data_IF_150560649291
#
_entry.id   IF_150560649291
#
_cell.length_a   1.000
_cell.length_b   1.000
_cell.length_c   1.000
_cell.angle_alpha   90.00
_cell.angle_beta   90.00
_cell.angle_gamma   90.00
#
_symmetry.space_group_name_H-M   'P 1'
#
loop_
_entity.id
_entity.type
_entity.pdbx_description
1 polymer ?
#
# COMPACT_ATOMS: atom_id res chain seq x y z
N UNK A 1 -5.24 -8.16 -0.11
CA UNK A 1 -4.96 -6.64 -0.55
C UNK A 1 -3.75 -7.23 -0.13
N UNK A 2 -2.97 -7.33 0.69
CA UNK A 2 -0.92 -8.19 1.04
C UNK A 2 -1.24 -9.09 -0.04
N UNK A 3 -1.51 -10.02 -0.44
CA UNK A 3 -1.39 -10.76 -1.12
C UNK A 3 -1.30 -10.79 -2.58
N UNK A 4 -1.56 -9.58 -3.32
CA UNK A 4 -2.60 -9.19 -4.59
C UNK A 4 -1.40 -8.18 -5.04
N UNK A 5 -0.55 -7.28 -4.47
CA UNK A 5 0.70 -6.43 -4.56
C UNK A 5 1.91 -7.70 -4.48
N UNK A 6 1.92 -8.27 -3.83
CA UNK A 6 2.92 -9.43 -3.36
C UNK A 6 3.52 -10.10 -4.63
N UNK A 7 2.06 -10.90 -4.79
CA UNK A 7 2.02 -11.75 -6.40
C UNK A 7 2.87 -10.99 -7.16
N UNK A 8 2.24 -9.97 -7.64
CA UNK A 8 2.60 -9.23 -9.19
C UNK A 8 4.25 -8.66 -9.11
N UNK A 9 4.60 -8.15 -7.41
CA UNK A 9 5.92 -8.16 -7.63
C UNK A 9 6.54 -9.46 -7.97
N UNK A 10 6.33 -10.39 -7.39
CA UNK A 10 7.19 -11.71 -7.37
C UNK A 10 7.27 -12.12 -8.70
N UNK A 11 5.92 -12.00 -9.69
CA UNK A 11 6.50 -12.40 -10.63
C UNK A 11 6.64 -10.87 -12.11
N UNK A 12 6.84 -9.94 -11.76
CA UNK A 12 7.74 -8.91 -12.14
C UNK A 12 9.04 -9.13 -11.73
N UNK A 13 9.72 -9.61 -10.65
CA UNK A 13 10.84 -10.08 -10.53
C UNK A 13 11.51 -11.34 -11.19
N UNK A 14 10.36 -12.43 -11.10
CA UNK A 14 10.82 -13.72 -11.88
C UNK A 14 10.95 -13.47 -13.66
N UNK A 15 9.73 -12.35 -14.04
CA UNK A 15 10.26 -11.63 -15.73
C UNK A 15 11.60 -11.57 -16.08
N UNK A 16 12.04 -10.39 -14.80
CA UNK A 16 13.15 -9.57 -14.98
C UNK A 16 14.16 -10.38 -15.15
N UNK A 17 14.37 -11.33 -13.63
CA UNK A 17 15.60 -12.50 -13.74
C UNK A 17 15.30 -13.43 -15.37
N UNK A 18 14.47 -13.68 -15.49
CA UNK A 18 14.11 -14.63 -17.24
C UNK A 18 14.87 -13.62 -18.09
N UNK A 19 14.33 -12.47 -18.79
CA UNK A 19 15.27 -11.21 -19.17
C UNK A 19 16.51 -11.64 -19.12
N UNK A 20 17.24 -11.18 -17.93
CA UNK A 20 19.09 -11.03 -17.16
C UNK A 20 19.35 -12.42 -17.95
N UNK A 21 18.37 -13.54 -17.98
CA UNK A 21 19.28 -14.50 -18.06
C UNK A 21 19.22 -15.00 -20.02
N UNK A 22 18.15 -14.09 -20.69
CA UNK A 22 18.29 -14.39 -21.97
C UNK A 22 19.01 -13.51 -22.79
N UNK A 23 19.44 -12.18 -22.02
CA UNK A 23 20.47 -11.32 -22.31
C UNK A 23 21.95 -12.35 -22.43
N UNK A 24 22.23 -12.29 -21.13
CA UNK A 24 23.73 -13.22 -21.01
C UNK A 24 24.06 -14.60 -21.90
N UNK A 25 22.63 -15.39 -22.11
CA UNK A 25 22.52 -16.46 -23.21
C UNK A 25 23.09 -15.73 -24.75
N UNK A 26 22.28 -14.35 -24.87
CA UNK A 26 22.65 -13.90 -26.22
C UNK A 26 24.13 -13.21 -26.25
N UNK A 27 24.60 -12.47 -25.31
CA UNK A 27 26.39 -12.04 -25.04
C UNK A 27 27.11 -13.52 -25.21
N UNK A 28 27.30 -14.77 -24.82
CA UNK A 28 28.00 -15.71 -25.25
C UNK A 28 27.20 -16.23 -26.29
N UNK A 29 26.50 -16.01 -27.38
CA UNK A 29 26.50 -16.71 -28.84
C UNK A 29 27.28 -15.40 -29.30
N UNK A 30 26.76 -14.06 -28.91
CA UNK A 30 27.47 -13.13 -29.81
C UNK A 30 29.32 -13.39 -29.73
N UNK A 31 29.63 -13.98 -28.20
CA UNK A 31 30.76 -14.03 -28.14
C UNK A 31 31.51 -15.48 -28.97
N UNK A 32 30.48 -16.41 -29.47
CA UNK A 32 30.57 -17.43 -30.12
C UNK A 32 30.71 -17.34 -31.81
N UNK A 33 30.32 -16.71 -32.00
CA UNK A 33 29.91 -15.85 -33.19
C UNK A 33 30.98 -15.16 -33.89
N UNK A 34 31.84 -14.47 -33.00
CA UNK A 34 33.09 -13.32 -33.03
C UNK A 34 34.30 -15.07 -33.23
N UNK A 35 34.16 -15.92 -32.58
CA UNK A 35 35.13 -16.66 -32.75
C UNK A 35 35.03 -17.29 -33.59
N UNK A 36 33.70 -17.95 -34.47
CA UNK A 36 33.35 -18.72 -35.29
C UNK A 36 34.16 -17.68 -36.68
N UNK A 37 33.74 -16.48 -36.78
CA UNK A 37 34.31 -15.61 -38.04
C UNK A 37 35.86 -15.70 -37.64
N UNK A 38 36.58 -15.54 -36.54
CA UNK A 38 38.14 -15.27 -36.49
C UNK A 38 38.80 -16.68 -36.83
N UNK A 39 37.88 -17.89 -36.93
CA UNK A 39 38.60 -19.60 -37.55
C UNK A 39 38.12 -19.78 -38.73
N UNK A 40 37.13 -18.63 -39.71
CA UNK A 40 37.29 -18.48 -40.57
C UNK A 40 35.79 -19.61 -40.63
N UNK A 41 35.29 -19.74 -40.15
CA UNK A 41 34.36 -21.12 -39.82
C UNK A 41 33.01 -20.48 -41.17
N UNK A 42 32.60 -19.45 -41.10
CA UNK A 42 31.69 -18.50 -41.33
C UNK A 42 31.67 -16.95 -42.51
N UNK A 43 31.02 -17.01 -43.62
CA UNK A 43 31.28 -15.51 -44.12
C UNK A 43 31.11 -14.56 -43.58
N UNK A 44 31.81 -13.59 -43.79
CA UNK A 44 31.02 -11.88 -43.18
C UNK A 44 29.83 -11.68 -43.88
N UNK A 45 29.23 -12.16 -44.60
CA UNK A 45 27.99 -11.73 -45.04
C UNK A 45 26.76 -12.43 -44.19
N UNK A 46 26.80 -14.05 -43.72
CA UNK A 46 26.69 -14.83 -42.59
C UNK A 46 27.21 -14.11 -41.17
N UNK A 47 27.66 -13.68 -40.84
CA UNK A 47 28.52 -13.15 -39.50
C UNK A 47 27.21 -12.02 -39.38
N UNK A 48 27.49 -10.98 -40.54
CA UNK A 48 26.56 -9.66 -40.18
C UNK A 48 25.21 -9.47 -40.09
N UNK A 49 24.43 -10.51 -40.67
CA UNK A 49 23.09 -10.79 -40.46
C UNK A 49 22.63 -11.56 -39.43
N UNK A 50 23.56 -12.39 -38.82
CA UNK A 50 23.48 -13.08 -37.75
C UNK A 50 23.85 -12.18 -36.55
N UNK A 51 25.18 -11.23 -36.41
CA UNK A 51 24.58 -10.89 -35.57
C UNK A 51 23.96 -9.07 -35.17
N UNK A 52 23.53 -8.60 -36.39
CA UNK A 52 21.96 -7.75 -36.24
C UNK A 52 21.13 -8.14 -35.53
N UNK A 53 20.93 -9.69 -35.92
CA UNK A 53 19.66 -10.23 -35.26
C UNK A 53 19.75 -10.27 -33.80
N UNK A 54 20.89 -11.06 -33.44
CA UNK A 54 21.48 -10.90 -31.78
C UNK A 54 21.48 -9.37 -31.10
N UNK A 55 22.21 -8.86 -31.80
CA UNK A 55 22.01 -6.96 -31.38
C UNK A 55 20.49 -6.42 -31.45
N UNK A 56 19.82 -6.52 -32.02
CA UNK A 56 18.35 -5.98 -31.61
C UNK A 56 18.25 -7.27 -30.75
N UNK A 57 17.62 -8.03 -30.85
CA UNK A 57 17.03 -9.24 -29.56
C UNK A 57 17.40 -8.33 -28.43
N UNK A 58 19.14 -8.22 -28.07
CA UNK A 58 19.56 -7.31 -26.96
C UNK A 58 18.92 -6.31 -26.56
N UNK A 59 18.77 -5.23 -27.51
CA UNK A 59 18.21 -3.81 -27.75
C UNK A 59 16.94 -3.83 -26.98
N UNK A 60 15.97 -4.98 -28.06
CA UNK A 60 14.66 -4.91 -27.23
C UNK A 60 14.90 -5.46 -25.90
N UNK A 61 14.98 -6.46 -24.99
CA UNK A 61 15.45 -7.05 -24.02
C UNK A 61 16.17 -6.37 -23.09
N UNK A 62 16.74 -5.14 -23.49
CA UNK A 62 17.18 -3.95 -22.92
C UNK A 62 16.35 -2.80 -22.46
N UNK A 63 15.41 -2.23 -23.43
CA UNK A 63 14.30 -1.67 -23.54
C UNK A 63 13.35 -1.97 -23.08
N UNK A 64 13.06 -3.28 -22.38
CA UNK A 64 11.60 -3.92 -22.38
C UNK A 64 12.82 -3.91 -19.96
N UNK A 65 13.50 -4.43 -19.94
CA UNK A 65 14.21 -4.18 -18.78
C UNK A 65 14.21 -2.76 -18.15
N UNK A 66 14.46 -1.68 -19.14
CA UNK A 66 14.18 -0.32 -18.59
C UNK A 66 12.93 0.03 -18.49
N UNK A 67 12.22 -0.52 -18.77
CA UNK A 67 10.46 0.03 -19.14
C UNK A 67 9.70 -0.41 -17.85
N UNK A 68 10.36 -2.16 -17.64
CA UNK A 68 10.20 -2.20 -15.92
C UNK A 68 10.73 -1.73 -14.63
N UNK A 69 12.06 -1.03 -14.89
CA UNK A 69 12.16 -0.23 -13.90
C UNK A 69 11.99 1.13 -13.90
N UNK A 70 11.32 1.58 -15.04
CA UNK A 70 11.00 2.84 -15.00
C UNK A 70 9.78 2.95 -14.14
N UNK A 71 8.33 1.99 -14.32
CA UNK A 71 7.48 2.03 -13.64
C UNK A 71 7.55 1.87 -11.88
N UNK A 72 8.77 0.86 -11.86
CA UNK A 72 8.60 0.71 -10.43
C UNK A 72 9.41 2.03 -9.52
N UNK A 73 10.26 2.39 -10.28
CA UNK A 73 10.85 3.83 -9.76
C UNK A 73 9.72 4.70 -9.87
N UNK A 74 8.64 5.38 -10.70
CA UNK A 74 7.22 6.12 -10.37
C UNK A 74 6.56 5.78 -9.08
N UNK A 75 6.23 4.83 -9.28
CA UNK A 75 5.19 4.19 -8.07
C UNK A 75 5.87 4.53 -6.93
N UNK A 76 7.31 4.27 -6.63
CA UNK A 76 8.18 4.14 -5.46
C UNK A 76 8.22 5.61 -4.94
N UNK A 77 8.29 6.48 -5.96
CA UNK A 77 8.69 8.21 -5.79
C UNK A 77 7.01 8.90 -5.47
N UNK A 78 6.58 7.97 -5.60
CA UNK A 78 5.13 8.46 -5.25
C UNK A 78 4.47 8.03 -4.00
N UNK A 79 4.95 6.94 -3.67
CA UNK A 79 4.91 6.14 -2.19
C UNK A 79 5.67 7.23 -1.23
N UNK A 80 6.66 7.38 -1.85
CA UNK A 80 7.52 8.08 -0.50
C UNK A 80 6.89 9.60 -0.49
N UNK A 81 6.31 10.46 -1.62
CA UNK A 81 5.81 11.60 -1.58
C UNK A 81 4.91 10.99 -0.37
N UNK A 82 3.66 10.26 -0.39
CA UNK A 82 2.27 10.11 -0.06
C UNK A 82 2.98 9.58 1.69
N UNK A 83 3.95 8.93 2.02
CA UNK A 83 4.55 9.20 3.15
C UNK A 83 4.95 9.85 3.79
N UNK A 84 5.59 10.69 3.41
CA UNK A 84 5.77 12.16 3.99
C UNK A 84 4.97 13.08 4.34
N UNK A 85 3.68 12.92 3.08
CA UNK A 85 2.78 13.83 3.53
C UNK A 85 1.81 13.14 4.38
N UNK A 86 1.79 11.96 4.89
CA UNK A 86 1.10 11.11 6.37
C UNK A 86 2.19 11.55 7.55
N UNK A 87 3.34 11.60 7.13
CA UNK A 87 4.05 11.37 8.24
C UNK A 87 4.20 13.12 9.21
N UNK A 88 4.09 14.27 8.08
CA UNK A 88 4.12 15.62 8.62
C UNK A 88 2.63 16.23 8.39
N UNK A 89 1.86 15.14 8.30
CA UNK A 89 0.34 15.93 8.32
C UNK A 89 0.02 16.51 9.07
N UNK A 90 0.01 16.52 10.67
CA UNK A 90 0.19 17.17 12.28
C UNK A 90 0.50 18.48 11.96
N UNK A 91 1.95 18.31 11.33
CA UNK A 91 2.48 19.87 10.72
C UNK A 91 1.84 20.45 9.91
N UNK A 92 1.49 20.23 8.62
CA UNK A 92 0.47 20.57 7.70
C UNK A 92 -0.75 21.21 8.01
N UNK A 93 -1.70 20.38 8.97
CA UNK A 93 -3.17 20.64 9.44
C UNK A 93 -3.18 21.71 10.34
N UNK A 94 -1.75 21.75 10.96
CA UNK A 94 -1.99 23.22 12.07
C UNK A 94 -1.40 24.13 11.45
N UNK A 95 -0.78 24.89 10.25
CA UNK A 95 -0.10 25.89 10.06
C UNK A 95 -1.20 26.08 8.46
N UNK A 96 -1.47 24.66 8.16
CA UNK A 96 -2.66 25.23 6.88
C UNK A 96 -3.94 26.46 7.14
N UNK A 97 -4.42 27.23 6.06
CA UNK A 97 -5.35 27.86 6.31
C UNK A 97 -7.02 26.88 6.31
N UNK A 98 -7.82 27.65 6.74
CA UNK A 98 -9.20 26.66 7.10
C UNK A 98 -9.88 26.08 5.63
N UNK A 99 -9.33 26.68 4.66
CA UNK A 99 -9.76 25.99 3.39
C UNK A 99 -9.34 24.44 2.98
N UNK A 100 -8.04 24.86 3.30
CA UNK A 100 -7.18 23.49 2.96
C UNK A 100 -7.06 22.43 4.69
N UNK A 101 -7.85 22.77 5.72
CA UNK A 101 -7.75 22.17 6.44
C UNK A 101 -9.22 21.59 6.33
N UNK A 102 -10.14 22.22 5.90
CA UNK A 102 -11.26 20.95 5.24
C UNK A 102 -11.39 19.98 3.92
N UNK A 103 -10.11 20.29 3.28
CA UNK A 103 -9.50 19.87 2.27
C UNK A 103 -9.07 18.18 3.04
N UNK A 104 -8.12 18.64 3.82
CA UNK A 104 -7.48 17.21 4.61
C UNK A 104 -8.31 16.80 5.64
N UNK A 105 -9.26 17.23 6.30
CA UNK A 105 -10.52 16.42 6.77
C UNK A 105 -11.38 15.50 5.85
N UNK A 106 -11.54 16.01 4.60
CA UNK A 106 -12.49 15.61 3.74
C UNK A 106 -11.56 14.31 2.92
N UNK A 107 -9.63 14.43 3.23
CA UNK A 107 -9.34 13.19 2.47
C UNK A 107 -9.31 12.15 3.56
N UNK A 108 -9.33 12.40 5.18
CA UNK A 108 -9.67 11.23 6.02
C UNK A 108 -11.05 10.40 5.72
N UNK A 109 -12.15 11.79 6.13
CA UNK A 109 -13.25 11.22 6.14
C UNK A 109 -14.49 11.67 4.93
N UNK A 110 -13.97 10.74 3.58
CA UNK A 110 -14.59 10.99 1.90
C UNK A 110 -16.03 11.27 2.14
N UNK A 111 -16.84 10.89 3.40
CA UNK A 111 -18.16 11.19 3.42
C UNK A 111 -18.68 11.98 4.55
N UNK A 112 -19.72 12.74 4.03
CA UNK A 112 -19.80 13.94 4.72
C UNK A 112 -20.51 14.02 6.43
N UNK A 113 -19.93 14.71 7.06
CA UNK A 113 -19.87 14.73 8.74
C UNK A 113 -21.13 14.89 8.83
N UNK A 114 -22.17 13.82 9.75
CA UNK A 114 -22.95 14.11 10.01
C UNK A 114 -23.57 14.39 11.68
N UNK A 115 -24.62 15.63 11.81
CA UNK A 115 -24.66 16.43 12.83
C UNK A 115 -26.36 16.02 13.01
N UNK A 116 -26.67 15.63 13.91
CA UNK A 116 -27.92 15.10 14.67
C UNK A 116 -28.38 16.28 15.55
N UNK A 117 -27.85 17.91 15.94
CA UNK A 117 -28.10 18.22 16.74
C UNK A 117 -27.59 18.28 18.18
N UNK A 118 -26.96 16.85 18.42
CA UNK A 118 -26.48 16.79 19.69
C UNK A 118 -25.10 16.18 19.73
N UNK A 119 -25.22 15.07 18.46
CA UNK A 119 -23.73 14.20 18.48
C UNK A 119 -22.85 14.30 16.41
N UNK A 120 -21.60 14.58 16.24
CA UNK A 120 -21.37 14.32 15.30
C UNK A 120 -20.95 13.21 15.47
N UNK A 121 -21.15 12.20 13.88
CA UNK A 121 -20.82 11.28 13.58
C UNK A 121 -20.10 11.16 12.31
N UNK A 122 -18.86 10.77 12.03
CA UNK A 122 -18.15 10.22 11.21
C UNK A 122 -18.49 9.28 10.61
N UNK A 123 -19.59 8.94 9.38
CA UNK A 123 -20.16 7.45 8.87
C UNK A 123 -19.01 6.69 8.67
N UNK A 124 -17.71 7.21 7.55
CA UNK A 124 -16.70 6.70 7.09
C UNK A 124 -15.06 7.14 7.24
N UNK A 125 -14.41 6.47 7.75
CA UNK A 125 -13.10 7.02 7.37
C UNK A 125 -12.85 5.81 5.73
N UNK A 126 -11.81 6.89 5.55
CA UNK A 126 -10.85 6.36 4.23
C UNK A 126 -10.30 4.66 4.65
N UNK A 127 -10.60 4.31 3.51
CA UNK A 127 -10.26 2.61 3.43
C UNK A 127 -8.31 2.18 3.92
N UNK A 128 -7.96 3.38 3.34
CA UNK A 128 -6.08 3.45 3.69
C UNK A 128 -5.54 3.03 5.15
N UNK A 129 -6.50 4.63 5.44
CA UNK A 129 -6.16 5.20 6.86
C UNK A 129 -6.46 3.96 8.07
N UNK A 130 -7.98 3.65 7.83
CA UNK A 130 -8.65 2.35 8.47
C UNK A 130 -7.74 1.06 8.12
N UNK A 131 -6.57 0.64 6.80
CA UNK A 131 -5.80 -0.50 7.23
C UNK A 131 -4.81 -0.22 8.58
N UNK A 132 -3.75 1.04 7.75
CA UNK A 132 -2.50 1.47 8.60
C UNK A 132 -2.83 1.58 9.97
N UNK A 133 -4.18 2.27 10.26
CA UNK A 133 -4.36 1.84 12.11
C UNK A 133 -4.90 0.77 12.61
N UNK A 134 -4.67 -0.51 11.40
CA UNK A 134 -5.69 -1.85 11.95
C UNK A 134 -3.92 -2.25 12.27
N UNK A 135 -2.90 -1.92 11.96
CA UNK A 135 -1.59 -2.42 12.07
C UNK A 135 -1.43 -2.95 13.86
N UNK A 136 -2.02 -2.45 14.43
CA UNK A 136 -2.38 -2.53 16.37
C UNK A 136 -2.99 -3.97 16.39
N UNK A 137 -3.65 -4.13 15.21
CA UNK A 137 -4.82 -5.80 16.10
C UNK A 137 -3.99 -6.70 15.83
N UNK A 138 -2.47 -6.94 15.15
CA UNK A 138 -1.44 -8.09 15.83
C UNK A 138 -0.21 -7.66 16.43
N UNK A 139 -0.15 -6.09 16.80
CA UNK A 139 0.82 -6.07 17.74
C UNK A 139 0.67 -6.78 19.32
N UNK A 140 1.89 -6.97 19.73
CA UNK A 140 1.56 -7.99 21.12
C UNK A 140 0.75 -6.85 21.93
N UNK A 141 -0.19 -7.19 22.81
CA UNK A 141 -1.09 -6.08 23.70
C UNK A 141 -0.18 -5.13 24.41
N UNK A 142 0.17 -4.23 23.74
CA UNK A 142 0.80 -3.54 24.97
C UNK A 142 -0.38 -3.03 26.49
N UNK A 143 -0.34 -2.54 27.41
CA UNK A 143 -0.79 -2.79 28.52
C UNK A 143 -2.54 -1.73 28.41
N UNK A 144 -3.73 -2.20 28.12
CA UNK A 144 -5.07 -1.67 27.82
C UNK A 144 -5.22 -0.68 29.19
N UNK A 145 -4.47 0.32 29.24
CA UNK A 145 -4.99 1.51 30.28
C UNK A 145 -6.17 2.13 29.21
N UNK A 146 -6.98 2.30 30.59
CA UNK A 146 -7.90 3.51 29.78
C UNK A 146 -7.15 4.76 29.46
N UNK A 147 -7.23 5.21 28.85
CA UNK A 147 -6.43 6.86 28.61
C UNK A 147 -6.95 8.07 28.88
N UNK A 148 -8.20 7.70 29.80
CA UNK A 148 -8.60 8.74 31.23
C UNK A 148 -9.59 8.12 32.09
N UNK A 149 -9.51 8.43 33.55
CA UNK A 149 -10.39 8.04 34.58
C UNK A 149 -12.28 8.54 33.89
N UNK A 150 -12.37 9.24 32.94
CA UNK A 150 -13.35 10.17 32.24
C UNK A 150 -13.92 9.32 30.96
N UNK A 151 -13.61 8.50 30.31
CA UNK A 151 -14.22 8.11 29.22
C UNK A 151 -15.29 7.28 29.23
N UNK A 152 -16.36 7.56 28.94
CA UNK A 152 -17.41 7.08 29.50
C UNK A 152 -17.88 5.86 27.87
N UNK A 153 -17.01 4.66 28.08
CA UNK A 153 -17.43 3.64 26.75
C UNK A 153 -18.86 3.72 27.00
N UNK A 154 -19.25 3.59 25.82
CA UNK A 154 -21.01 3.00 25.53
C UNK A 154 -20.46 1.41 25.35
N UNK A 155 -21.37 0.76 26.10
CA UNK A 155 -21.91 -0.63 26.14
C UNK A 155 -22.28 -0.42 24.49
N UNK A 156 -21.61 -1.52 23.63
CA UNK A 156 -22.34 -1.90 22.43
C UNK A 156 -23.66 -3.12 23.48
N UNK A 157 -25.14 -2.78 23.05
CA UNK A 157 -25.70 -2.82 22.65
C UNK A 157 -25.99 -4.43 22.20
N UNK A 158 -26.20 -5.70 23.07
CA UNK A 158 -26.35 -6.98 22.37
C UNK A 158 -28.08 -6.67 21.31
N UNK A 159 -27.51 -7.30 20.27
CA UNK A 159 -28.59 -7.55 19.04
C UNK A 159 -30.32 -7.95 20.20
N UNK A 160 -31.57 -7.39 20.44
CA UNK A 160 -32.39 -8.40 20.64
C UNK A 160 -32.66 -9.36 20.20
N UNK A 161 -32.60 -10.68 20.23
CA UNK A 161 -33.03 -11.82 20.25
C UNK A 161 -34.24 -12.00 20.68
N UNK A 162 -35.18 -12.64 20.20
CA UNK A 162 -36.71 -12.65 20.61
C UNK A 162 -36.58 -14.09 21.87
N UNK A 163 -35.64 -14.04 22.71
CA UNK A 163 -35.13 -14.96 23.99
C UNK A 163 -34.71 -13.79 25.23
N UNK A 164 -35.18 -13.85 26.23
CA UNK A 164 -34.90 -13.09 27.51
C UNK A 164 -33.32 -12.63 27.60
N UNK A 165 -33.45 -10.90 27.67
CA UNK A 165 -31.66 -10.67 27.83
C UNK A 165 -31.17 -11.31 29.15
N UNK A 166 -29.72 -11.99 29.51
CA UNK A 166 -29.11 -12.31 30.33
C UNK A 166 -29.02 -11.73 31.41
N UNK A 167 -28.86 -12.02 32.32
CA UNK A 167 -28.72 -11.57 34.08
C UNK A 167 -27.98 -10.82 34.32
N UNK A 168 -27.71 -9.30 33.75
CA UNK A 168 -27.19 -8.32 34.77
C UNK A 168 -27.98 -7.49 35.27
N UNK A 169 -28.57 -8.09 36.09
CA UNK A 169 -29.47 -7.03 37.04
C UNK A 169 -28.80 -6.44 38.15
N UNK A 170 -28.10 -4.59 37.96
CA UNK A 170 -27.63 -4.02 39.17
C UNK A 170 -28.74 -4.25 40.05
N UNK A 171 -28.48 -5.16 41.00
CA UNK A 171 -28.91 -5.25 42.58
C UNK A 171 -28.67 -3.91 43.50
N UNK A 172 -28.61 -2.45 42.63
CA UNK A 172 -28.98 -1.36 43.55
C UNK A 172 -29.59 -0.45 42.68
N UNK A 173 -30.67 0.25 42.71
CA UNK A 173 -31.13 1.22 42.16
C UNK A 173 -30.33 2.78 42.42
N UNK A 174 -29.58 3.10 40.93
CA UNK A 174 -29.39 4.34 41.02
C UNK A 174 -29.40 5.60 41.67
N UNK A 175 -29.70 5.52 42.88
CA UNK A 175 -30.05 7.05 43.19
C UNK A 175 -29.14 8.07 43.12
N UNK A 176 -29.66 8.99 42.27
CA UNK A 176 -28.75 10.45 42.11
C UNK A 176 -29.80 11.19 41.38
N UNK A 177 -30.49 12.08 41.55
CA UNK A 177 -31.43 13.42 41.16
C UNK A 177 -30.69 14.04 42.39
N UNK A 178 -30.12 14.93 42.40
CA UNK A 178 -29.99 15.54 42.94
C UNK A 178 -29.87 17.04 41.97
N UNK A 179 -31.10 18.36 41.88
CA UNK A 179 -30.75 18.93 41.92
C UNK A 179 -30.17 20.33 42.82
N UNK A 180 -29.19 20.96 42.55
CA UNK A 180 -28.70 22.28 42.56
C UNK A 180 -27.72 22.92 42.17
#
# INVERSE_FOLDING_TARGET
MQSLLINDDTETLKRIQKLKNNKQQLDTRIEKLQDLLVDGTIDSEAYSKTYSRYTTQKEDIVSELEGLKMSNTTFKKQFDVAFDALDNFKQTYTESRIEDKSILISSIFPESLQFDGKKCRTPRINDVLRYILQIDKDLPKNKKGQISKNMSLSRLVESPRIELGSKQANKKPSTRLVFN
#
